data_IF_712496815434
#
_entry.id   IF_712496815434
#
_cell.length_a   1.000
_cell.length_b   1.000
_cell.length_c   1.000
_cell.angle_alpha   90.00
_cell.angle_beta   90.00
_cell.angle_gamma   90.00
#
_symmetry.space_group_name_H-M   'P 1'
#
loop_
_entity.id
_entity.type
_entity.pdbx_description
1 polymer ?
#
# COMPACT_ATOMS: atom_id res chain seq x y z
N UNK A 1 -25.06 12.90 -15.60
CA UNK A 1 -24.40 13.05 -14.51
C UNK A 1 -23.41 11.36 -14.30
N UNK A 2 -22.09 11.87 -14.33
CA UNK A 2 -20.99 10.75 -13.97
C UNK A 2 -21.27 10.32 -12.58
N UNK A 3 -21.32 9.09 -12.16
CA UNK A 3 -21.15 8.32 -10.47
C UNK A 3 -19.97 9.01 -10.45
N UNK A 4 -20.12 9.13 -8.92
CA UNK A 4 -18.79 9.71 -7.98
C UNK A 4 -18.06 8.19 -8.00
N UNK A 5 -18.35 6.98 -8.55
CA UNK A 5 -17.43 5.86 -8.79
C UNK A 5 -16.11 6.54 -9.45
N UNK A 6 -17.17 6.65 -10.83
CA UNK A 6 -15.94 6.98 -11.81
C UNK A 6 -15.32 8.01 -11.75
N UNK A 7 -15.98 8.93 -11.04
CA UNK A 7 -15.19 10.57 -10.85
C UNK A 7 -14.27 10.52 -9.81
N UNK A 8 -14.04 9.16 -8.93
CA UNK A 8 -13.09 8.61 -8.35
C UNK A 8 -11.55 7.96 -8.91
N UNK A 9 -12.12 7.34 -9.72
CA UNK A 9 -11.30 6.30 -10.35
C UNK A 9 -11.00 7.03 -11.77
N UNK A 10 -11.22 8.08 -12.28
CA UNK A 10 -10.68 9.08 -13.18
C UNK A 10 -10.03 10.01 -12.58
N UNK A 11 -10.34 10.64 -11.44
CA UNK A 11 -9.31 11.23 -10.91
C UNK A 11 -8.21 11.09 -10.34
N UNK A 12 -8.02 9.55 -9.53
CA UNK A 12 -6.92 8.86 -8.58
C UNK A 12 -6.25 7.97 -10.08
N UNK A 13 -6.69 7.06 -10.91
CA UNK A 13 -6.04 6.57 -11.86
C UNK A 13 -5.01 7.31 -12.93
N UNK A 14 -6.16 8.24 -13.63
CA UNK A 14 -6.09 8.82 -14.91
C UNK A 14 -5.09 10.68 -14.72
N UNK A 15 -5.87 11.12 -14.19
CA UNK A 15 -5.44 12.75 -13.53
C UNK A 15 -4.13 12.46 -12.98
N UNK A 16 -4.12 12.20 -11.71
CA UNK A 16 -3.08 11.64 -10.59
C UNK A 16 -1.89 11.04 -11.55
N UNK A 17 -2.43 9.76 -11.71
CA UNK A 17 -1.08 8.81 -12.24
C UNK A 17 -0.36 8.39 -11.18
N UNK A 18 0.41 7.11 -11.65
CA UNK A 18 1.37 6.32 -11.11
C UNK A 18 2.38 7.28 -10.65
N UNK A 19 2.71 7.90 -11.38
CA UNK A 19 4.03 9.10 -10.80
C UNK A 19 3.77 10.25 -10.10
N UNK A 20 2.87 10.45 -9.31
CA UNK A 20 1.69 10.93 -8.59
C UNK A 20 1.13 10.71 -6.95
N UNK A 21 0.99 9.11 -7.09
CA UNK A 21 0.58 8.51 -6.60
C UNK A 21 0.90 8.91 -4.54
N UNK A 22 1.99 8.98 -4.89
CA UNK A 22 3.52 8.35 -3.93
C UNK A 22 4.20 9.73 -3.14
N UNK A 23 3.85 10.79 -4.28
CA UNK A 23 4.31 12.39 -3.61
C UNK A 23 3.40 13.40 -3.34
N UNK A 24 4.54 13.39 -2.16
CA UNK A 24 3.50 14.96 -1.69
C UNK A 24 3.43 16.05 -2.39
N UNK A 25 2.07 16.35 -2.16
CA UNK A 25 1.73 18.14 -3.36
C UNK A 25 0.85 18.35 -2.39
N UNK A 26 1.02 19.72 -1.80
CA UNK A 26 -0.03 20.28 -1.12
C UNK A 26 -1.14 20.93 -2.27
N UNK A 27 -0.77 21.20 -3.51
CA UNK A 27 -2.17 21.65 -4.33
C UNK A 27 -2.91 19.95 -4.77
N UNK A 28 -2.17 18.90 -4.60
CA UNK A 28 -3.01 17.62 -4.42
C UNK A 28 -3.68 17.25 -3.80
N UNK A 29 -3.16 18.02 -2.55
CA UNK A 29 -3.89 17.04 -1.25
C UNK A 29 -5.17 18.61 -1.05
N UNK A 30 -5.16 19.57 -1.69
CA UNK A 30 -6.25 20.67 -1.40
C UNK A 30 -7.45 20.09 -2.60
N UNK A 31 -6.73 19.77 -3.78
CA UNK A 31 -7.91 19.62 -4.90
C UNK A 31 -8.70 17.69 -3.93
N UNK A 32 -7.98 16.56 -3.74
CA UNK A 32 -8.38 15.79 -2.95
C UNK A 32 -9.18 16.07 -2.31
N UNK A 33 -9.34 17.09 -1.13
CA UNK A 33 -10.01 17.55 -0.16
C UNK A 33 -11.20 17.98 -0.57
N UNK A 34 -11.09 19.10 -1.71
CA UNK A 34 -12.34 19.84 -1.62
C UNK A 34 -13.03 19.33 -2.48
N UNK A 35 -12.68 17.93 -3.14
CA UNK A 35 -13.40 17.47 -4.21
C UNK A 35 -14.08 16.48 -3.76
N UNK A 36 -13.60 15.90 -2.52
CA UNK A 36 -13.61 14.13 -2.20
C UNK A 36 -14.13 13.73 -0.30
N UNK A 37 -13.70 14.88 0.74
CA UNK A 37 -13.90 14.99 2.08
C UNK A 37 -15.49 14.79 2.26
N UNK A 38 -16.53 15.19 1.36
CA UNK A 38 -17.62 14.92 1.90
C UNK A 38 -18.08 13.25 1.45
N UNK A 39 -17.39 13.15 0.26
CA UNK A 39 -17.95 11.96 -0.01
C UNK A 39 -17.22 10.70 0.95
N UNK A 40 -16.14 11.07 1.38
CA UNK A 40 -15.05 9.78 2.32
C UNK A 40 -15.86 10.22 3.48
N UNK A 41 -16.70 11.00 4.57
CA UNK A 41 -17.00 11.18 5.32
C UNK A 41 -18.17 10.30 5.50
N UNK A 42 -19.07 10.34 4.54
CA UNK A 42 -20.18 9.41 3.60
C UNK A 42 -19.96 7.97 4.04
N UNK A 43 -18.72 7.87 3.30
CA UNK A 43 -18.65 6.84 3.10
C UNK A 43 -17.84 5.56 4.74
N UNK A 44 -17.00 6.80 5.34
CA UNK A 44 -16.71 6.70 6.59
C UNK A 44 -17.97 6.59 8.17
N UNK A 45 -18.86 6.80 7.62
CA UNK A 45 -19.82 6.70 8.18
C UNK A 45 -20.29 5.45 8.67
N UNK A 46 -20.33 4.66 7.59
CA UNK A 46 -20.89 3.48 7.57
C UNK A 46 -21.57 3.54 6.02
N UNK A 47 -21.45 4.64 5.02
CA UNK A 47 -22.24 4.52 3.43
C UNK A 47 -21.80 3.89 2.62
N UNK A 48 -21.89 3.91 1.54
CA UNK A 48 -21.54 3.21 -0.01
C UNK A 48 -20.87 1.48 -0.09
N UNK A 49 -21.75 0.82 1.09
CA UNK A 49 -21.16 -0.03 1.25
C UNK A 49 -22.01 -1.35 -0.32
N UNK A 50 -23.03 -0.97 -0.33
CA UNK A 50 -23.28 -1.28 -2.22
C UNK A 50 -22.83 -0.77 -2.87
N UNK A 51 -21.38 -0.09 -2.71
CA UNK A 51 -20.38 -0.14 -4.31
C UNK A 51 -19.65 -1.43 -4.14
N UNK A 52 -19.46 -2.35 -3.47
CA UNK A 52 -19.11 -3.45 -3.39
C UNK A 52 -19.38 -4.82 -4.10
N UNK A 53 -21.13 -3.80 -4.84
CA UNK A 53 -21.50 -5.24 -5.46
C UNK A 53 -20.86 -5.64 -6.82
N UNK A 54 -19.77 -4.01 -7.43
CA UNK A 54 -19.10 -4.33 -8.61
C UNK A 54 -17.51 -4.18 -8.46
N UNK A 55 -16.83 -4.47 -9.18
CA UNK A 55 -15.26 -4.51 -9.20
C UNK A 55 -14.74 -3.02 -9.10
N UNK A 56 -14.90 -2.36 -9.83
CA UNK A 56 -14.73 -0.89 -10.33
C UNK A 56 -15.46 -0.15 -9.54
N UNK A 57 -16.39 -0.12 -8.88
CA UNK A 57 -17.16 0.66 -7.50
C UNK A 57 -16.28 0.32 -6.37
N UNK A 58 -16.02 -0.99 -5.85
CA UNK A 58 -15.29 -1.60 -4.84
C UNK A 58 -13.90 -0.56 -5.32
N UNK A 59 -13.47 -0.83 -5.87
CA UNK A 59 -12.04 -0.03 -5.89
C UNK A 59 -12.13 1.39 -5.48
N UNK A 60 -13.04 2.32 -5.85
CA UNK A 60 -13.16 3.64 -5.87
C UNK A 60 -13.70 3.45 -4.55
N UNK A 61 -14.34 2.96 -3.32
CA UNK A 61 -14.39 2.80 -1.97
C UNK A 61 -13.71 2.63 -1.32
N UNK A 62 -12.72 1.67 -1.68
CA UNK A 62 -11.11 1.34 -1.40
C UNK A 62 -10.41 2.52 -1.32
N UNK A 63 -10.11 3.22 -2.15
CA UNK A 63 -8.91 4.26 -2.76
C UNK A 63 -9.49 5.86 -2.09
N UNK A 64 -10.91 5.88 -1.67
CA UNK A 64 -11.73 6.66 -1.12
C UNK A 64 -11.56 6.57 0.23
N UNK A 65 -11.28 5.07 0.96
CA UNK A 65 -11.31 5.18 2.60
C UNK A 65 -9.49 4.92 2.96
N UNK A 66 -8.88 4.28 2.18
CA UNK A 66 -7.46 4.49 2.26
C UNK A 66 -6.87 5.16 1.43
N UNK A 67 -6.60 6.11 0.37
CA UNK A 67 -5.97 6.80 -0.58
C UNK A 67 -6.22 8.13 0.30
N UNK A 68 -7.20 8.30 -0.25
CA UNK A 68 -7.39 10.16 -0.20
C UNK A 68 -7.38 10.63 1.29
N UNK A 69 -7.32 9.78 2.87
CA UNK A 69 -7.09 10.23 3.74
C UNK A 69 -5.91 10.65 4.04
N UNK A 70 -4.87 9.68 3.36
CA UNK A 70 -3.17 10.31 3.58
C UNK A 70 -2.92 11.27 3.43
N UNK A 71 -3.51 11.87 1.99
CA UNK A 71 -3.48 12.96 1.73
C UNK A 71 -4.21 14.23 1.87
N UNK A 72 -5.51 14.17 2.43
CA UNK A 72 -6.80 14.81 2.89
C UNK A 72 -5.77 15.70 4.75
N UNK A 73 -5.01 14.80 5.20
CA UNK A 73 -5.07 15.04 6.73
C UNK A 73 -3.95 14.41 6.95
N UNK A 74 -2.64 14.58 6.17
CA UNK A 74 -1.27 14.34 6.57
C UNK A 74 -0.97 15.00 7.55
N UNK A 75 -0.57 14.56 8.34
CA UNK A 75 0.42 14.28 9.57
C UNK A 75 -0.64 15.00 10.54
N UNK A 76 -1.66 14.29 10.64
CA UNK A 76 -2.94 14.32 11.85
C UNK A 76 -3.73 12.93 11.63
N UNK A 77 -4.36 12.29 13.47
CA UNK A 77 -4.72 11.09 13.51
C UNK A 77 -5.82 10.71 12.46
N UNK A 78 -6.95 11.84 11.97
CA UNK A 78 -7.63 11.67 10.49
C UNK A 78 -7.00 10.90 9.35
N UNK A 79 -6.31 11.24 9.31
CA UNK A 79 -5.15 10.12 7.82
C UNK A 79 -5.36 8.68 8.09
N UNK A 80 -5.75 8.09 9.33
CA UNK A 80 -5.44 6.93 9.75
C UNK A 80 -6.89 6.45 9.78
N UNK A 81 -7.73 6.96 10.08
CA UNK A 81 -9.42 7.10 10.96
C UNK A 81 -10.23 6.17 9.88
N UNK A 82 -10.13 5.95 8.81
CA UNK A 82 -10.65 4.76 7.91
C UNK A 82 -10.36 3.98 7.65
N UNK A 83 -8.75 3.52 8.22
CA UNK A 83 -7.94 2.56 7.99
C UNK A 83 -8.95 1.09 8.53
N UNK A 84 -9.36 1.17 9.25
CA UNK A 84 -9.88 -0.13 9.65
C UNK A 84 -11.28 -0.24 9.23
N UNK A 85 -11.66 0.61 8.54
CA UNK A 85 -12.84 0.64 7.38
C UNK A 85 -12.37 -0.19 5.68
N UNK A 86 -11.34 0.86 5.59
CA UNK A 86 -10.54 0.82 3.98
C UNK A 86 -10.19 -1.33 4.21
N UNK A 87 -9.39 -1.52 5.07
CA UNK A 87 -9.47 -2.80 5.20
C UNK A 87 -10.17 -3.59 5.18
N UNK A 88 -11.60 -3.94 6.02
CA UNK A 88 -12.64 -4.35 5.68
C UNK A 88 -13.31 -4.48 4.44
N UNK A 89 -13.38 -3.62 4.02
CA UNK A 89 -13.85 -3.86 2.57
C UNK A 89 -12.79 -4.29 1.47
N UNK A 90 -11.76 -3.89 1.93
CA UNK A 90 -10.85 -4.81 0.75
C UNK A 90 -10.78 -6.19 1.23
N UNK A 91 -10.82 -6.55 2.19
CA UNK A 91 -11.02 -8.26 2.08
C UNK A 91 -12.67 -8.53 2.00
N UNK A 92 -13.79 -7.63 1.90
CA UNK A 92 -14.52 -8.27 1.22
C UNK A 92 -14.74 -8.35 -0.05
N UNK A 93 -13.73 -7.32 -0.65
CA UNK A 93 -13.73 -7.35 -2.56
C UNK A 93 -12.87 -8.62 -2.58
N UNK A 94 -11.80 -8.51 -2.18
CA UNK A 94 -10.86 -10.14 -2.56
C UNK A 94 -11.54 -11.52 -1.83
N UNK A 95 -12.33 -11.31 -1.30
CA UNK A 95 -13.15 -12.69 -1.00
C UNK A 95 -14.36 -12.58 -2.60
N UNK A 96 -14.83 -11.66 -2.89
CA UNK A 96 -15.61 -11.96 -4.41
C UNK A 96 -14.68 -11.70 -5.29
N UNK A 97 -13.76 -11.57 -5.37
CA UNK A 97 -12.57 -11.30 -6.32
C UNK A 97 -12.58 -10.59 -7.22
N UNK A 98 -13.40 -10.49 -6.74
CA UNK A 98 -13.31 -8.19 -7.58
C UNK A 98 -11.81 -7.69 -7.99
N UNK A 99 -10.30 -7.97 -7.04
CA UNK A 99 -9.44 -7.52 -7.50
C UNK A 99 -8.66 -8.30 -8.94
N UNK A 100 -9.36 -9.46 -9.20
CA UNK A 100 -9.02 -10.06 -10.52
C UNK A 100 -9.72 -9.20 -11.99
N UNK A 101 -10.71 -8.40 -11.57
CA UNK A 101 -11.16 -7.90 -12.76
C UNK A 101 -11.02 -6.60 -13.09
N UNK A 102 -9.95 -6.23 -12.01
CA UNK A 102 -9.36 -4.52 -12.37
C UNK A 102 -7.33 -5.25 -12.76
N UNK A 103 -7.18 -3.95 -13.74
CA UNK A 103 -5.48 -4.17 -14.21
C UNK A 103 -4.66 -3.84 -13.84
N UNK A 104 -3.27 -4.05 -13.87
CA UNK A 104 -2.46 -3.71 -13.03
C UNK A 104 -1.95 -2.31 -13.53
N UNK A 105 -1.56 -0.92 -13.17
CA UNK A 105 -1.26 -1.25 -12.00
C UNK A 105 -2.30 -0.65 -11.06
N UNK A 106 -3.46 -0.60 -11.23
CA UNK A 106 -4.92 -0.13 -10.66
C UNK A 106 -5.04 -1.33 -8.85
N UNK A 107 -5.09 -2.30 -9.61
CA UNK A 107 -5.63 -3.83 -9.06
C UNK A 107 -4.51 -3.73 -7.69
N UNK A 108 -3.62 -3.40 -7.34
CA UNK A 108 -2.66 -2.98 -6.10
C UNK A 108 -4.00 -2.03 -5.14
N UNK A 109 -4.47 -1.02 -5.25
CA UNK A 109 -5.10 -0.39 -3.91
C UNK A 109 -5.88 -1.71 -3.15
N UNK A 110 -6.61 -2.69 -3.93
CA UNK A 110 -6.79 -3.62 -3.03
C UNK A 110 -6.14 -4.07 -1.99
N UNK A 111 -5.08 -4.20 -2.53
CA UNK A 111 -4.20 -4.54 -1.28
C UNK A 111 -3.33 -3.73 -0.16
N UNK A 112 -3.74 -2.46 -0.75
CA UNK A 112 -2.74 -1.70 0.24
C UNK A 112 -3.62 -1.31 1.70
N UNK A 113 -4.49 -1.52 2.01
CA UNK A 113 -5.28 -1.47 3.22
C UNK A 113 -4.48 -2.72 4.01
N UNK A 114 -4.29 -4.18 3.42
CA UNK A 114 -3.74 -4.85 4.23
C UNK A 114 -2.25 -4.47 4.30
N UNK A 115 -1.08 -4.07 3.60
CA UNK A 115 -0.49 -2.97 3.65
C UNK A 115 0.11 -2.36 4.52
N UNK A 116 -1.35 -1.26 5.05
CA UNK A 116 -1.32 -0.33 6.00
C UNK A 116 -1.97 -0.35 7.14
N UNK A 117 -2.54 -1.97 7.27
CA UNK A 117 -2.58 -2.78 8.79
C UNK A 117 -1.46 -3.39 9.66
N UNK A 118 -1.76 -2.59 10.80
CA UNK A 118 -0.68 -2.95 12.19
C UNK A 118 -0.86 -4.70 12.47
N UNK A 119 -1.05 -5.63 11.72
CA UNK A 119 -1.39 -6.69 11.61
C UNK A 119 -0.33 -8.03 11.12
N UNK A 120 -0.06 -8.53 11.38
CA UNK A 120 0.88 -9.70 10.77
C UNK A 120 0.16 -10.76 9.97
N UNK A 121 -0.77 -11.15 9.99
CA UNK A 121 -1.45 -12.08 9.23
C UNK A 121 -1.86 -10.85 7.89
N UNK A 122 -2.57 -9.82 7.92
CA UNK A 122 -2.68 -9.26 6.90
C UNK A 122 -1.55 -8.36 6.10
N UNK A 123 -0.67 -8.52 6.79
CA UNK A 123 0.92 -8.19 5.83
C UNK A 123 1.22 -9.53 5.07
N UNK A 124 1.07 -10.83 6.01
CA UNK A 124 1.70 -11.61 5.09
C UNK A 124 1.00 -11.80 3.93
N UNK A 125 -0.55 -11.57 3.99
CA UNK A 125 -1.32 -11.90 3.09
C UNK A 125 -1.27 -11.07 2.02
N UNK A 126 -0.78 -9.92 2.48
CA UNK A 126 -0.28 -8.67 1.74
C UNK A 126 0.72 -9.00 0.53
N UNK A 127 1.52 -9.49 0.86
CA UNK A 127 2.75 -9.87 0.53
C UNK A 127 2.45 -10.79 -0.91
N UNK A 128 1.64 -11.99 -0.30
CA UNK A 128 1.33 -12.98 -1.20
C UNK A 128 0.50 -12.92 -2.48
N UNK A 129 -0.25 -11.31 -2.06
CA UNK A 129 -0.92 -10.83 -2.89
C UNK A 129 -0.22 -10.18 -4.21
N UNK A 130 1.07 -9.58 -3.57
CA UNK A 130 1.47 -9.10 -4.34
C UNK A 130 2.39 -10.04 -5.50
N UNK A 131 3.28 -11.10 -4.81
CA UNK A 131 3.92 -12.21 -5.69
C UNK A 131 3.04 -12.95 -6.37
N UNK A 132 1.79 -13.24 -5.97
CA UNK A 132 0.95 -14.35 -6.75
C UNK A 132 -0.02 -13.52 -7.89
N UNK A 133 -0.50 -12.24 -7.69
CA UNK A 133 -1.50 -11.55 -8.79
C UNK A 133 -1.16 -9.76 -9.32
N UNK A 134 0.31 -9.46 -8.78
CA UNK A 134 0.79 -8.83 -9.36
C UNK A 134 2.56 -9.23 -9.95
N UNK A 135 2.54 -10.17 -10.94
CA UNK A 135 3.95 -10.18 -10.97
C UNK A 135 4.45 -8.97 -11.77
N UNK A 136 5.71 -8.55 -11.97
CA UNK A 136 6.43 -7.43 -12.43
C UNK A 136 6.08 -5.82 -11.73
N UNK A 137 5.45 -5.88 -10.08
CA UNK A 137 5.44 -5.28 -10.07
C UNK A 137 6.64 -4.39 -8.29
N UNK A 138 7.76 -5.14 -8.96
CA UNK A 138 8.68 -5.69 -7.74
C UNK A 138 8.88 -4.47 -7.36
N UNK A 139 9.09 -3.39 -7.32
CA UNK A 139 9.18 -1.73 -6.67
C UNK A 139 7.98 -2.10 -5.26
N UNK A 140 6.57 -2.21 -5.67
CA UNK A 140 5.33 -2.67 -4.61
C UNK A 140 5.77 -3.72 -3.77
N UNK A 141 6.41 -4.58 -4.40
CA UNK A 141 6.32 -6.41 -3.68
C UNK A 141 7.97 -5.67 -2.41
N UNK A 142 8.38 -4.92 -3.23
CA UNK A 142 9.25 -4.34 -2.10
C UNK A 142 9.14 -3.31 -0.68
N UNK A 143 8.00 -2.72 -1.41
CA UNK A 143 7.37 -2.06 -0.37
C UNK A 143 6.58 -2.55 0.44
N UNK A 144 5.36 -3.93 0.32
CA UNK A 144 5.03 -4.76 0.82
C UNK A 144 5.89 -5.61 1.92
N UNK A 145 6.79 -5.89 1.83
CA UNK A 145 7.79 -7.26 2.21
C UNK A 145 8.43 -5.68 3.40
N UNK A 146 8.46 -4.75 3.07
CA UNK A 146 9.49 -3.76 4.44
C UNK A 146 8.08 -3.13 4.95
N UNK A 147 6.79 -2.91 4.44
CA UNK A 147 5.63 -2.73 6.00
C UNK A 147 5.76 -4.23 6.71
N UNK A 148 5.71 -5.33 6.12
CA UNK A 148 5.60 -6.80 7.04
C UNK A 148 6.94 -6.50 8.00
N UNK A 149 8.06 -6.28 7.63
CA UNK A 149 9.24 -6.69 8.45
C UNK A 149 8.91 -5.54 9.84
N UNK A 150 8.28 -4.12 9.64
CA UNK A 150 8.22 -3.10 10.60
C UNK A 150 7.24 -4.03 10.89
N UNK A 151 5.76 -4.43 10.63
CA UNK A 151 4.63 -5.30 11.52
C UNK A 151 5.65 -6.18 12.47
N UNK A 152 6.27 -7.17 12.06
CA UNK A 152 7.02 -8.50 12.37
C UNK A 152 7.88 -7.66 13.42
N UNK A 153 8.39 -6.69 13.38
CA UNK A 153 9.39 -5.86 14.82
C UNK A 153 8.65 -5.55 15.54
N UNK A 154 8.27 -4.87 15.23
CA UNK A 154 7.56 -3.66 16.18
C UNK A 154 5.93 -3.93 16.56
N UNK A 155 4.88 -4.86 16.14
CA UNK A 155 3.62 -5.33 15.41
C UNK A 155 2.63 -3.91 15.30
N UNK A 156 3.48 -2.73 15.24
CA UNK A 156 2.81 -1.60 14.65
C UNK A 156 3.95 -0.67 13.82
N UNK A 157 3.55 0.62 13.10
CA UNK A 157 4.03 1.53 12.79
C UNK A 157 4.79 2.52 13.68
N UNK A 158 5.79 2.45 14.04
CA UNK A 158 6.15 3.32 14.92
C UNK A 158 6.78 5.18 14.53
N UNK A 159 6.42 5.10 13.11
CA UNK A 159 6.13 6.39 12.29
C UNK A 159 5.02 6.85 12.49
N UNK A 160 4.02 6.53 13.02
CA UNK A 160 2.68 7.10 13.31
C UNK A 160 2.31 7.11 14.87
N UNK A 161 3.09 6.81 15.87
CA UNK A 161 3.03 6.70 17.07
C UNK A 161 2.77 7.98 17.85
N UNK A 162 4.12 9.19 16.95
CA UNK A 162 2.92 10.61 17.86
C UNK A 162 2.16 11.21 17.53
N UNK A 163 1.62 10.54 15.81
CA UNK A 163 0.61 10.99 15.56
C UNK A 163 -0.90 10.25 16.26
N UNK A 164 -0.62 9.53 16.60
CA UNK A 164 -1.91 8.89 17.59
C UNK A 164 -1.58 8.87 18.98
N UNK A 165 -0.19 9.42 19.44
CA UNK A 165 -0.25 10.42 20.57
C UNK A 165 0.10 8.42 21.70
N UNK A 166 0.80 7.74 21.04
CA UNK A 166 1.49 6.78 21.38
C UNK A 166 3.30 6.99 21.71
N UNK A 167 3.49 6.34 22.26
CA UNK A 167 4.86 6.53 23.12
C UNK A 167 6.02 5.27 22.31
N UNK A 168 6.72 5.87 21.92
CA UNK A 168 7.60 4.91 21.41
C UNK A 168 8.65 4.11 22.54
N UNK A 169 8.97 2.82 22.21
CA UNK A 169 10.06 2.26 22.66
C UNK A 169 11.04 2.50 22.65
N UNK A 170 12.17 1.84 23.44
CA UNK A 170 13.87 2.24 23.06
C UNK A 170 14.15 1.37 21.22
N UNK A 171 13.44 0.48 21.68
CA UNK A 171 13.66 -0.09 19.62
C UNK A 171 12.99 0.72 18.76
N UNK A 172 12.18 1.01 19.07
CA UNK A 172 11.49 1.95 18.35
C UNK A 172 11.98 3.23 17.83
N UNK A 173 12.18 3.82 18.89
CA UNK A 173 13.36 5.38 18.93
C UNK A 173 14.70 4.90 18.27
N UNK A 174 15.23 3.39 18.43
CA UNK A 174 16.90 3.38 18.09
C UNK A 174 16.51 3.55 16.33
N UNK A 175 14.71 2.31 15.86
CA UNK A 175 14.51 2.22 14.39
C UNK A 175 14.73 3.31 13.45
N UNK A 176 13.62 4.36 14.74
CA UNK A 176 13.91 5.66 13.93
C UNK A 176 15.20 6.39 13.74
N UNK A 177 15.95 6.65 14.83
CA UNK A 177 17.19 7.18 14.64
C UNK A 177 18.24 6.33 13.52
N UNK A 178 17.91 5.35 13.17
CA UNK A 178 18.69 4.94 12.14
C UNK A 178 18.25 5.03 10.87
N UNK A 179 17.49 5.71 10.71
CA UNK A 179 16.43 6.16 9.21
C UNK A 179 15.49 5.27 9.35
N UNK A 180 14.98 4.96 9.77
CA UNK A 180 13.36 4.52 10.06
C UNK A 180 13.03 3.55 8.40
N UNK A 181 12.07 3.85 8.07
CA UNK A 181 11.11 2.94 6.93
C UNK A 181 12.17 2.96 5.66
N UNK A 182 12.60 3.92 5.01
CA UNK A 182 13.29 4.71 3.99
C UNK A 182 15.02 3.75 4.15
N UNK A 183 15.02 3.81 5.21
CA UNK A 183 16.63 2.78 5.38
C UNK A 183 16.17 1.42 5.60
N UNK A 184 14.85 0.82 6.02
CA UNK A 184 14.73 -0.79 5.44
C UNK A 184 14.57 -1.01 3.99
N UNK A 185 13.67 -0.25 3.45
CA UNK A 185 13.56 -0.48 2.04
C UNK A 185 14.79 -0.66 1.12
N UNK A 186 15.86 0.10 1.88
CA UNK A 186 17.41 0.08 0.82
C UNK A 186 17.73 -0.81 1.49
N UNK A 187 17.38 -1.54 2.72
CA UNK A 187 18.70 -2.36 3.25
C UNK A 187 18.21 -3.70 2.36
N UNK A 188 16.51 -4.03 2.36
CA UNK A 188 15.68 -5.06 1.56
C UNK A 188 16.19 -4.95 0.50
N UNK A 189 16.23 -3.74 -0.53
CA UNK A 189 16.63 -3.56 -2.24
C UNK A 189 18.31 -4.17 -1.92
N UNK A 190 18.83 -3.98 -1.56
CA UNK A 190 20.37 -4.15 -1.17
C UNK A 190 20.54 -5.74 -1.18
N UNK A 191 19.54 -6.25 -0.34
CA UNK A 191 19.59 -7.93 0.25
C UNK A 191 19.41 -8.58 -1.16
N UNK A 192 18.45 -8.28 -1.92
CA UNK A 192 17.44 -8.93 -3.30
C UNK A 192 18.46 -8.48 -4.53
N UNK A 193 18.97 -7.36 -4.58
CA UNK A 193 20.38 -7.08 -5.59
C UNK A 193 21.73 -8.39 -5.57
N UNK A 194 21.63 -8.69 -4.21
CA UNK A 194 22.95 -9.10 -3.48
C UNK A 194 22.53 -10.84 -4.15
N UNK A 195 21.13 -11.31 -3.47
CA UNK A 195 20.74 -12.75 -4.02
C UNK A 195 20.81 -12.47 -5.59
N UNK A 196 20.01 -11.99 -6.66
CA UNK A 196 20.51 -12.11 -7.97
C UNK A 196 21.38 -11.61 -9.02
N UNK A 197 22.68 -11.03 -8.20
CA UNK A 197 23.92 -11.21 -8.25
C UNK A 197 24.69 -12.48 -8.05
N UNK A 198 24.30 -13.68 -7.23
CA UNK A 198 24.99 -14.55 -7.03
C UNK A 198 24.83 -15.65 -8.07
N UNK A 199 23.63 -16.07 -8.73
CA UNK A 199 23.03 -16.71 -9.49
C UNK A 199 23.83 -16.61 -10.87
N UNK A 200 24.85 -15.54 -11.17
CA UNK A 200 25.35 -15.32 -12.84
C UNK A 200 26.70 -16.09 -12.75
N UNK A 201 27.14 -16.35 -11.62
CA UNK A 201 28.82 -17.21 -11.65
C UNK A 201 28.13 -18.95 -12.33
N UNK A 202 28.52 -18.73 -14.08
CA UNK A 202 28.61 -20.16 -14.98
C UNK A 202 29.76 -20.73 -13.85
N UNK A 203 29.63 -22.21 -13.73
CA UNK A 203 30.61 -23.04 -13.26
C UNK A 203 31.92 -22.92 -14.22
N UNK A 204 33.19 -23.23 -13.58
CA UNK A 204 34.58 -22.68 -14.39
C UNK A 204 34.20 -24.26 -15.43
N UNK A 205 34.52 -23.96 -17.09
CA UNK A 205 34.67 -24.92 -17.92
C UNK A 205 35.43 -25.55 -17.88
N UNK A 206 35.29 -27.24 -17.38
CA UNK A 206 35.95 -28.47 -17.15
C UNK A 206 36.88 -28.51 -18.25
N UNK A 207 37.82 -28.54 -17.88
CA UNK A 207 39.62 -28.83 -19.00
C UNK A 207 38.79 -30.16 -19.82
N UNK A 208 38.99 -29.65 -21.31
CA UNK A 208 38.74 -30.85 -22.35
C UNK A 208 40.01 -31.59 -22.17
N UNK A 209 40.18 -33.02 -21.52
CA UNK A 209 41.20 -34.44 -21.84
C UNK A 209 41.08 -34.29 -23.41
N UNK A 210 42.63 -33.81 -23.80
CA UNK A 210 42.93 -34.26 -24.93
C UNK A 210 42.89 -35.81 -24.91
N UNK A 211 42.86 -36.73 -25.63
CA UNK A 211 42.95 -38.52 -26.19
C UNK A 211 43.45 -37.95 -27.79
#
# INVERSE_FOLDING_TARGET
MTAMTDTILRFWLEEVGPERWYRGDAALDGAIRDRFAAEWEAAAAGGREGWLSRPDAALALIILLDQFPRNMFRGTPRAFASDARARTMAKLALARGHDGHVDAPARQFFYMPLMHSESLADQDRCVALFVLRLPGEAQNLLHARAHREVIRMFGRFADRNRVLGRRNSPEEEAYLARGGYPALVRALAARDAAISGTDRQAPPARPRDRA
#
